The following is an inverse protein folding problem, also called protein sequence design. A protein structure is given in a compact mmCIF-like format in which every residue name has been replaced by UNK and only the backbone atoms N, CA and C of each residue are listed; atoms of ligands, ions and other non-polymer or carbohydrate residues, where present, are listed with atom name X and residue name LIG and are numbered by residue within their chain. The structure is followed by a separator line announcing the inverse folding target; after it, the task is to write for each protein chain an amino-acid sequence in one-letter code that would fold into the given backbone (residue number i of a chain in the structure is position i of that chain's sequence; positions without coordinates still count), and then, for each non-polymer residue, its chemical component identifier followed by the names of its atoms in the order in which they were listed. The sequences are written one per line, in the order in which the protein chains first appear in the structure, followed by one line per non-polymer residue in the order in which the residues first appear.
data_IF_822660159736
#
_entry.id   IF_822660159736
#
_cell.length_a   1.000
_cell.length_b   1.000
_cell.length_c   1.000
_cell.angle_alpha   90.00
_cell.angle_beta   90.00
_cell.angle_gamma   90.00
#
_symmetry.space_group_name_H-M   'P 1'
#
loop_
_entity.id
_entity.type
_entity.pdbx_description
1 polymer ?
#
# COMPACT_ATOMS: atom_id res chain seq x y z
N UNK A 1 -23.62 32.94 -12.01
CA UNK A 1 -23.84 31.74 -11.53
C UNK A 1 -23.13 31.08 -11.85
N UNK A 2 -21.93 31.01 -11.19
CA UNK A 2 -21.14 29.85 -11.36
C UNK A 2 -20.46 28.88 -10.42
N UNK A 3 -20.95 27.40 -10.60
CA UNK A 3 -21.12 26.91 -9.58
C UNK A 3 -19.54 26.19 -9.06
N UNK A 4 -19.05 26.71 -8.31
CA UNK A 4 -17.52 26.17 -7.63
C UNK A 4 -18.26 25.04 -6.70
N UNK A 5 -18.55 24.19 -7.80
CA UNK A 5 -18.24 22.48 -7.39
C UNK A 5 -16.70 22.22 -7.55
N UNK A 6 -15.99 21.33 -6.88
CA UNK A 6 -14.51 20.20 -6.56
C UNK A 6 -14.05 21.94 -6.45
N UNK A 7 -12.34 21.86 -5.58
CA UNK A 7 -11.82 20.53 -5.45
C UNK A 7 -12.01 20.18 -3.59
N UNK A 8 -12.25 18.77 -3.47
CA UNK A 8 -11.74 17.92 -2.15
C UNK A 8 -10.91 17.50 -2.61
N UNK A 9 -9.14 17.69 -2.83
CA UNK A 9 -7.98 17.03 -2.99
C UNK A 9 -8.00 15.77 -1.91
N UNK A 10 -8.28 14.58 -2.94
CA UNK A 10 -8.12 13.26 -1.23
C UNK A 10 -6.40 13.54 -0.85
N UNK A 11 -6.14 13.48 0.23
CA UNK A 11 -5.29 13.48 0.97
C UNK A 11 -3.95 12.87 0.35
N UNK A 12 -2.76 12.92 0.05
CA UNK A 12 -1.70 12.49 -0.22
C UNK A 12 -1.36 10.92 0.57
N UNK A 13 -0.60 9.85 0.19
CA UNK A 13 -0.81 8.53 0.76
C UNK A 13 0.45 9.35 1.63
N UNK A 14 -0.13 8.56 2.79
CA UNK A 14 1.06 8.56 4.00
C UNK A 14 1.72 7.57 3.82
N UNK A 15 3.37 7.00 3.73
CA UNK A 15 3.99 6.03 3.75
C UNK A 15 4.22 5.63 5.38
N UNK A 16 3.97 6.28 6.44
CA UNK A 16 4.10 5.84 7.76
C UNK A 16 3.08 5.49 8.09
N UNK A 17 1.54 5.56 7.40
CA UNK A 17 0.55 5.36 8.14
C UNK A 17 0.54 4.20 7.33
N UNK A 18 0.93 3.73 5.94
CA UNK A 18 0.56 2.52 5.64
C UNK A 18 1.47 1.43 5.89
N UNK A 19 2.92 1.94 6.72
CA UNK A 19 3.95 0.85 7.58
C UNK A 19 2.98 0.50 8.75
N UNK A 20 2.29 1.69 9.70
CA UNK A 20 1.47 1.15 10.50
C UNK A 20 0.50 -0.16 10.21
N UNK A 21 -0.40 -0.07 9.19
CA UNK A 21 -1.33 -0.84 9.00
C UNK A 21 -0.85 -2.10 8.62
N UNK A 22 0.23 -1.94 7.84
CA UNK A 22 1.30 -3.40 7.90
C UNK A 22 1.55 -4.13 9.22
N UNK A 23 2.08 -3.15 10.12
CA UNK A 23 2.67 -3.63 11.44
C UNK A 23 1.39 -4.53 12.18
N UNK A 24 0.00 -3.64 11.94
CA UNK A 24 -0.87 -4.76 12.82
C UNK A 24 -1.17 -5.79 12.17
N UNK A 25 -0.99 -6.09 11.34
CA UNK A 25 -1.14 -7.47 10.69
C UNK A 25 0.20 -8.63 10.98
N UNK A 26 1.54 -7.44 11.39
CA UNK A 26 2.49 -8.38 11.53
C UNK A 26 2.56 -9.00 13.05
N UNK A 27 1.54 -7.98 13.65
CA UNK A 27 1.44 -8.54 15.38
C UNK A 27 0.34 -9.09 15.63
N UNK A 28 -0.62 -9.42 14.26
CA UNK A 28 -1.51 -10.27 14.40
C UNK A 28 -3.15 -9.74 14.94
N UNK A 29 -2.90 -8.54 14.40
CA UNK A 29 -3.83 -7.68 14.99
C UNK A 29 -5.17 -7.53 14.05
N UNK A 30 -5.02 -7.86 12.56
CA UNK A 30 -5.62 -7.64 11.69
C UNK A 30 -5.46 -8.93 10.34
N UNK A 31 -6.26 -9.38 10.02
CA UNK A 31 -6.06 -10.47 8.92
C UNK A 31 -5.68 -9.70 7.30
N UNK A 32 -4.58 -10.98 6.98
CA UNK A 32 -4.18 -10.41 5.64
C UNK A 32 -4.82 -9.36 4.57
N UNK A 33 -5.76 -10.02 4.36
CA UNK A 33 -7.22 -9.61 3.09
C UNK A 33 -7.49 -7.94 3.95
N UNK A 34 -7.96 -7.45 4.95
CA UNK A 34 -8.09 -6.28 6.05
C UNK A 34 -6.78 -5.72 5.76
N UNK A 35 -5.33 -6.46 5.90
CA UNK A 35 -4.74 -5.54 5.74
C UNK A 35 -4.68 -5.11 4.74
N UNK A 36 -4.43 -5.74 3.39
CA UNK A 36 -4.30 -5.69 2.02
C UNK A 36 -5.03 -4.10 1.59
N UNK A 37 -7.02 -4.35 2.17
CA UNK A 37 -7.84 -3.41 1.75
C UNK A 37 -7.66 -2.34 2.74
N UNK A 38 -6.83 -2.10 3.68
CA UNK A 38 -6.83 -1.02 4.30
C UNK A 38 -5.28 -0.18 3.50
N UNK A 39 -4.31 -0.85 3.17
CA UNK A 39 -3.23 -0.44 2.17
C UNK A 39 -3.66 0.13 0.84
N UNK A 40 -4.49 -0.31 -0.09
CA UNK A 40 -5.29 0.03 -0.85
C UNK A 40 -6.10 1.49 -0.62
N UNK A 41 -6.79 1.31 0.53
CA UNK A 41 -7.18 2.35 0.71
C UNK A 41 -6.27 3.71 1.32
N UNK A 42 -5.52 3.63 1.70
CA UNK A 42 -4.03 3.84 2.11
C UNK A 42 -3.64 4.43 0.54
N UNK A 43 -3.76 4.22 -0.42
CA UNK A 43 -3.16 4.49 -1.81
C UNK A 43 -1.61 3.83 -1.89
N UNK A 44 -1.78 2.86 -1.31
CA UNK A 44 -0.28 1.79 -1.43
C UNK A 44 -0.01 1.74 -3.04
N UNK A 45 -0.87 1.45 -3.82
CA UNK A 45 -0.26 1.17 -5.57
C UNK A 45 -0.18 2.86 -5.80
N UNK A 46 -0.12 3.98 -5.69
CA UNK A 46 0.28 5.15 -6.15
C UNK A 46 1.86 5.18 -5.55
N UNK A 47 2.17 4.77 -4.43
CA UNK A 47 3.50 5.02 -3.59
C UNK A 47 4.10 3.26 -4.16
N UNK A 48 3.78 2.54 -4.60
CA UNK A 48 4.69 1.57 -5.21
C UNK A 48 4.85 2.00 -6.93
N UNK A 49 4.19 2.97 -7.59
CA UNK A 49 4.03 3.68 -8.94
C UNK A 49 5.35 4.85 -8.68
N UNK A 50 5.50 5.25 -7.86
CA UNK A 50 6.14 6.54 -7.54
C UNK A 50 7.44 6.33 -6.95
N UNK A 51 7.37 4.94 -6.14
CA UNK A 51 9.01 4.16 -5.97
C UNK A 51 9.83 3.80 -7.00
N UNK A 52 9.00 3.59 -8.56
CA UNK A 52 9.82 3.48 -9.67
C UNK A 52 9.83 1.99 -9.76
N UNK A 53 11.20 1.82 -10.04
CA UNK A 53 12.07 0.31 -10.28
C UNK A 53 12.36 -0.01 -9.21
N UNK A 54 12.39 0.50 -7.55
CA UNK A 54 12.77 0.08 -6.49
C UNK A 54 11.76 -0.71 -6.07
N UNK A 55 10.53 -0.61 -7.06
CA UNK A 55 9.16 -1.15 -6.11
C UNK A 55 8.55 -2.09 -7.33
N UNK A 56 9.28 -2.95 -8.19
CA UNK A 56 8.79 -3.32 -9.41
C UNK A 56 8.22 -4.49 -8.91
N UNK A 57 8.76 -5.34 -8.23
CA UNK A 57 8.21 -6.57 -7.48
C UNK A 57 7.39 -6.64 -6.70
N UNK A 58 7.43 -5.67 -6.02
CA UNK A 58 6.48 -5.62 -4.68
C UNK A 58 4.89 -5.13 -5.80
N UNK A 59 5.24 -3.92 -6.90
CA UNK A 59 3.92 -3.59 -7.75
C UNK A 59 3.05 -4.97 -8.39
N UNK A 60 4.33 -6.16 -9.06
CA UNK A 60 3.96 -7.00 -9.56
C UNK A 60 2.97 -8.15 -8.48
N UNK A 61 3.32 -8.14 -7.32
CA UNK A 61 2.66 -9.51 -6.66
C UNK A 61 1.56 -8.18 -5.80
N UNK A 62 1.66 -6.79 -6.23
CA UNK A 62 -0.32 -6.22 -5.68
C UNK A 62 -1.04 -6.20 -6.68
N UNK A 63 0.05 -6.35 -8.35
CA UNK A 63 -1.40 -6.68 -9.21
C UNK A 63 -1.95 -7.98 -9.36
N UNK A 64 -1.09 -8.88 -9.01
CA UNK A 64 -1.46 -10.44 -8.66
C UNK A 64 -2.73 -10.29 -7.71
N UNK A 65 -2.47 -10.01 -6.54
CA UNK A 65 -3.52 -9.86 -5.78
C UNK A 65 -5.02 -9.18 -6.46
N UNK A 66 -4.80 -8.08 -7.14
CA UNK A 66 -6.11 -6.95 -7.45
C UNK A 66 -6.80 -7.73 -8.77
N UNK A 67 -5.91 -8.55 -9.48
CA UNK A 67 -6.61 -9.47 -10.48
C UNK A 67 -7.17 -10.93 -10.25
N UNK A 68 -7.01 -11.19 -8.81
CA UNK A 68 -7.42 -12.17 -7.98
C UNK A 68 -6.55 -13.40 -8.52
N UNK A 69 -5.64 -13.44 -8.85
CA UNK A 69 -4.56 -14.65 -9.40
C UNK A 69 -3.99 -15.02 -8.07
N UNK A 70 -3.74 -14.42 -6.98
CA UNK A 70 -3.03 -14.47 -5.70
C UNK A 70 -3.89 -14.06 -4.35
N UNK A 71 -3.30 -15.09 -3.53
CA UNK A 71 -4.24 -15.03 -2.45
C UNK A 71 -3.68 -14.19 -1.16
N UNK A 72 -4.49 -13.55 -0.52
CA UNK A 72 -4.16 -12.53 0.33
C UNK A 72 -3.11 -12.54 1.46
N UNK A 73 -2.97 -13.73 1.53
CA UNK A 73 -1.33 -14.16 2.83
C UNK A 73 -0.26 -13.89 2.06
N UNK A 74 -0.23 -14.69 1.01
CA UNK A 74 0.72 -14.44 -0.67
C UNK A 74 1.36 -13.48 -0.31
N UNK A 75 0.45 -12.59 -0.78
CA UNK A 75 0.62 -11.16 -1.29
C UNK A 75 1.47 -10.45 0.09
N UNK A 76 0.46 -10.75 0.86
CA UNK A 76 1.37 -10.20 2.51
C UNK A 76 2.67 -10.55 2.60
N UNK A 77 3.09 -12.21 2.60
CA UNK A 77 4.27 -12.50 2.30
C UNK A 77 5.11 -12.52 2.10
N UNK A 78 5.30 -11.70 0.61
CA UNK A 78 5.46 -11.46 -0.64
C UNK A 78 6.15 -10.17 -0.18
N UNK A 79 4.95 -9.05 -0.01
CA UNK A 79 4.93 -7.41 0.39
C UNK A 79 6.46 -7.64 1.66
N UNK A 80 6.13 -8.41 2.85
CA UNK A 80 7.13 -8.43 3.84
C UNK A 80 8.40 -8.95 3.05
N UNK A 81 8.68 -9.99 2.47
CA UNK A 81 9.68 -10.70 1.88
C UNK A 81 10.14 -9.90 1.37
N UNK A 82 9.52 -8.72 0.21
CA UNK A 82 10.00 -7.62 -0.74
C UNK A 82 10.71 -6.49 -0.25
N UNK A 83 10.40 -6.28 0.97
CA UNK A 83 11.21 -5.07 1.97
C UNK A 83 9.70 -3.74 1.66
N UNK A 84 8.70 -3.88 1.90
CA UNK A 84 7.77 -3.06 2.06
C UNK A 84 7.75 -1.84 2.88
N UNK A 85 8.13 -2.74 4.30
CA UNK A 85 8.05 -2.19 5.42
C UNK A 85 9.58 -1.06 5.07
N UNK A 86 10.67 -1.45 4.60
CA UNK A 86 11.93 -0.92 4.51
C UNK A 86 11.23 0.38 3.41
N UNK A 87 10.90 0.20 2.32
CA UNK A 87 10.46 1.01 1.31
C UNK A 87 9.49 2.47 1.71
N UNK A 88 8.35 1.98 2.89
CA UNK A 88 7.57 2.61 3.68
C UNK A 88 8.24 3.97 4.58
N UNK A 89 9.50 3.24 4.94
CA UNK A 89 9.81 3.94 6.13
C UNK A 89 11.32 4.59 5.13
N UNK A 90 11.83 4.38 4.20
CA UNK A 90 12.83 5.44 3.75
C UNK A 90 11.87 6.42 2.91
N UNK A 91 10.75 5.95 2.32
CA UNK A 91 9.56 7.29 1.38
C UNK A 91 9.12 8.29 2.98
N UNK A 92 8.90 7.71 4.57
CA UNK A 92 8.54 8.56 5.20
C UNK A 92 9.60 9.81 5.68
N UNK A 93 10.47 9.61 5.65
CA UNK A 93 12.13 10.14 6.03
C UNK A 93 12.27 11.36 4.79
N UNK A 94 12.16 10.60 3.58
CA UNK A 94 12.48 11.87 2.33
C UNK A 94 11.72 12.90 2.64
#
# INVERSE_FOLDING_TARGET
MEDVAAENPRPAPDPAKLAGQFAEWVRGETLPGRMLANLKTGRLPEVLAAAGDGATGLAELWQGWERGKVVPLEVAQGLADGGLVDLLGDLAEA
#
